data_IF_681178357437
#
_entry.id   IF_681178357437
#
_cell.length_a   1.000
_cell.length_b   1.000
_cell.length_c   1.000
_cell.angle_alpha   90.00
_cell.angle_beta   90.00
_cell.angle_gamma   90.00
#
_symmetry.space_group_name_H-M   'P 1'
#
loop_
_entity.id
_entity.type
_entity.pdbx_description
1 polymer ?
#
# COMPACT_ATOMS: atom_id res chain seq x y z
N UNK A 1 -17.60 -24.22 13.62
CA UNK A 1 -16.23 -22.90 13.57
C UNK A 1 -16.40 -22.16 12.78
N UNK A 2 -16.33 -20.70 13.60
CA UNK A 2 -15.84 -19.40 13.04
C UNK A 2 -14.99 -19.61 11.88
N UNK A 3 -15.06 -19.08 10.84
CA UNK A 3 -14.20 -19.13 9.72
C UNK A 3 -13.23 -17.26 10.20
N UNK A 4 -12.17 -17.59 10.28
CA UNK A 4 -11.20 -16.60 10.46
C UNK A 4 -10.95 -15.85 9.04
N UNK A 5 -11.34 -14.92 8.37
CA UNK A 5 -10.46 -14.67 7.36
C UNK A 5 -9.35 -14.06 7.44
N UNK A 6 -8.90 -14.09 6.77
CA UNK A 6 -7.02 -13.36 6.72
C UNK A 6 -7.64 -12.26 5.47
N UNK A 7 -6.82 -11.05 5.63
CA UNK A 7 -6.91 -10.16 4.53
C UNK A 7 -5.71 -9.78 4.52
N UNK A 8 -5.10 -9.80 3.29
CA UNK A 8 -3.75 -9.08 2.52
C UNK A 8 -3.85 -7.86 2.88
N UNK A 9 -2.81 -6.65 3.36
CA UNK A 9 -2.99 -5.16 3.52
C UNK A 9 -1.62 -4.74 2.81
N UNK A 10 -1.60 -3.73 1.90
CA UNK A 10 -0.62 -3.67 1.22
C UNK A 10 -0.05 -1.94 2.34
N UNK A 11 1.50 -1.86 2.59
CA UNK A 11 1.98 -1.00 3.76
C UNK A 11 3.72 -0.37 2.56
N UNK A 12 3.26 0.95 2.54
CA UNK A 12 5.11 0.93 1.75
C UNK A 12 6.16 0.32 2.98
N UNK A 13 6.92 0.47 2.51
CA UNK A 13 8.51 0.05 2.93
C UNK A 13 9.36 0.87 3.43
N UNK A 14 8.89 1.69 4.86
CA UNK A 14 9.63 2.96 5.03
C UNK A 14 11.44 2.90 5.15
N UNK A 15 12.01 1.28 4.95
CA UNK A 15 13.49 1.78 4.83
C UNK A 15 13.62 1.59 3.34
N UNK A 16 13.41 0.68 2.61
CA UNK A 16 13.54 1.16 1.17
C UNK A 16 13.50 2.26 0.74
N UNK A 17 12.31 2.99 1.24
CA UNK A 17 11.88 4.72 0.74
C UNK A 17 13.17 5.47 1.29
N UNK A 18 13.67 5.22 2.40
CA UNK A 18 14.71 6.06 3.09
C UNK A 18 16.30 5.85 2.42
N UNK A 19 16.42 4.28 1.91
CA UNK A 19 17.70 3.87 1.00
C UNK A 19 17.88 4.63 0.25
N UNK A 20 16.53 4.63 -0.88
CA UNK A 20 16.76 4.96 -1.98
C UNK A 20 16.48 6.61 -2.53
N UNK A 21 15.34 7.17 -1.36
CA UNK A 21 15.40 8.08 -1.87
C UNK A 21 15.31 9.25 -0.64
N UNK A 22 15.99 8.79 0.79
CA UNK A 22 15.80 9.16 1.76
C UNK A 22 14.59 9.60 2.36
N UNK A 23 13.65 9.87 2.21
CA UNK A 23 11.94 9.49 2.38
C UNK A 23 10.90 9.93 1.42
N UNK A 24 10.05 9.67 2.11
CA UNK A 24 8.81 9.69 0.91
C UNK A 24 8.10 10.79 0.43
N UNK A 25 8.78 11.66 0.38
CA UNK A 25 8.50 13.34 -0.28
C UNK A 25 9.60 13.35 -1.18
N UNK A 26 10.43 13.17 -1.11
CA UNK A 26 11.76 12.93 -2.47
C UNK A 26 11.14 12.12 -3.22
N UNK A 27 10.84 10.55 -3.01
CA UNK A 27 10.27 9.48 -4.22
C UNK A 27 9.32 10.16 -4.83
N UNK A 28 8.27 11.16 -4.18
CA UNK A 28 6.97 11.67 -5.04
C UNK A 28 7.66 12.57 -5.60
N UNK A 29 8.83 13.74 -5.40
CA UNK A 29 9.44 14.71 -6.45
C UNK A 29 9.88 13.71 -7.47
N UNK A 30 10.73 12.77 -7.38
CA UNK A 30 11.60 12.08 -8.20
C UNK A 30 10.78 11.61 -9.49
N UNK A 31 9.50 10.67 -9.18
CA UNK A 31 8.63 10.01 -9.85
C UNK A 31 7.73 11.19 -10.45
N UNK A 32 7.89 12.47 -9.74
CA UNK A 32 6.95 13.57 -10.67
C UNK A 32 5.00 13.25 -9.98
N UNK A 33 5.58 12.69 -9.21
CA UNK A 33 4.10 12.22 -8.16
C UNK A 33 3.86 13.37 -7.58
N UNK A 34 2.81 14.02 -6.87
CA UNK A 34 1.88 14.78 -5.82
C UNK A 34 2.02 14.20 -4.66
N UNK A 35 3.07 14.66 -3.69
CA UNK A 35 3.13 14.35 -2.24
C UNK A 35 1.34 14.23 -1.39
N UNK A 36 0.47 15.05 -1.98
CA UNK A 36 -0.96 14.71 -2.00
C UNK A 36 -2.01 13.91 -2.18
N UNK A 37 -1.46 13.50 -3.20
CA UNK A 37 -1.88 12.82 -4.22
C UNK A 37 -1.75 11.53 -3.87
N UNK A 38 -0.27 11.04 -3.40
CA UNK A 38 0.10 9.95 -2.78
C UNK A 38 -0.64 9.99 -1.41
N UNK A 39 -0.46 10.66 -0.19
CA UNK A 39 -1.18 10.54 0.64
C UNK A 39 -2.39 10.59 0.62
N UNK A 40 -2.97 10.85 -0.34
CA UNK A 40 -4.68 10.70 -0.02
C UNK A 40 -5.00 9.47 -0.89
N UNK A 41 -4.44 9.00 -1.84
CA UNK A 41 -4.74 7.94 -2.13
C UNK A 41 -3.75 6.57 -1.59
N UNK A 42 -2.69 6.63 -0.24
CA UNK A 42 -2.70 5.95 1.15
C UNK A 42 -3.78 5.82 1.59
N UNK A 43 -4.14 7.00 2.11
CA UNK A 43 -5.13 7.12 3.61
C UNK A 43 -7.03 6.58 2.73
N UNK A 44 -7.01 6.64 1.39
CA UNK A 44 -8.33 6.41 0.58
C UNK A 44 -8.45 5.05 0.77
N UNK A 45 -6.73 4.03 0.45
CA UNK A 45 -6.90 3.04 0.39
C UNK A 45 -6.58 1.92 1.24
N UNK A 46 -6.58 2.55 2.59
CA UNK A 46 -6.35 1.93 4.15
C UNK A 46 -7.52 1.01 4.50
N UNK A 47 -8.45 1.17 3.77
CA UNK A 47 -10.04 0.37 4.61
C UNK A 47 -10.73 -0.31 3.33
N UNK A 48 -10.33 -0.32 1.98
CA UNK A 48 -11.13 -0.65 0.62
C UNK A 48 -10.59 -2.10 -0.06
N UNK A 49 -11.01 -2.84 -0.30
CA UNK A 49 -10.99 -3.94 -0.47
C UNK A 49 -10.71 -4.18 -2.23
N UNK A 50 -10.75 -2.96 -2.51
CA UNK A 50 -10.81 -2.29 -3.95
C UNK A 50 -9.55 -2.04 -5.57
N UNK A 51 -9.15 -3.38 -5.29
CA UNK A 51 -8.06 -3.40 -6.26
C UNK A 51 -8.33 -3.77 -7.74
N UNK A 52 -9.68 -3.15 -8.35
CA UNK A 52 -10.37 -3.69 -9.37
C UNK A 52 -10.29 -2.91 -10.83
N UNK A 53 -9.04 -1.86 -10.66
CA UNK A 53 -8.62 -1.14 -11.87
C UNK A 53 -7.50 -1.45 -12.06
N UNK A 54 -6.92 -2.21 -13.87
CA UNK A 54 -5.82 -2.93 -14.08
C UNK A 54 -4.66 -1.72 -13.84
N UNK A 55 -4.78 -0.67 -14.15
CA UNK A 55 -3.71 -0.05 -14.41
C UNK A 55 -3.31 0.28 -13.07
N UNK A 56 -3.67 0.61 -12.11
CA UNK A 56 -3.32 0.74 -10.61
C UNK A 56 -2.71 -0.53 -9.56
N UNK A 57 -3.08 -1.80 -10.35
CA UNK A 57 -2.90 -3.06 -9.80
C UNK A 57 -1.20 -3.31 -10.35
N UNK A 58 -1.47 -3.03 -11.95
CA UNK A 58 -0.17 -3.03 -12.47
C UNK A 58 1.07 -1.89 -11.47
N UNK A 59 0.61 -0.69 -11.19
CA UNK A 59 1.88 0.36 -10.71
C UNK A 59 1.63 -0.63 -9.58
N UNK A 60 1.20 -1.17 -8.27
CA UNK A 60 1.50 -1.49 -7.60
C UNK A 60 2.12 -2.63 -7.48
N UNK A 61 2.31 -3.87 -8.39
CA UNK A 61 2.82 -4.97 -8.16
C UNK A 61 4.45 -4.83 -9.15
N UNK A 62 4.44 -3.85 -9.31
CA UNK A 62 5.72 -2.97 -10.26
C UNK A 62 6.26 -2.65 -8.64
N UNK A 63 5.62 -1.80 -7.68
CA UNK A 63 5.95 -1.15 -6.54
C UNK A 63 6.82 -2.05 -5.46
N UNK A 64 5.70 -3.67 -5.59
CA UNK A 64 6.24 -4.51 -4.47
C UNK A 64 7.89 -5.35 -4.99
N UNK A 65 7.37 -5.25 -6.59
CA UNK A 65 8.34 -6.36 -7.06
C UNK A 65 10.26 -5.02 -6.90
N UNK A 66 10.04 -3.57 -6.60
CA UNK A 66 11.16 -3.02 -6.50
C UNK A 66 10.99 -2.82 -5.08
N UNK A 67 10.12 -3.54 -4.06
CA UNK A 67 10.38 -3.40 -2.59
C UNK A 67 9.81 -1.84 -1.61
N UNK A 68 9.28 -1.64 -2.38
CA UNK A 68 8.62 -0.05 -2.14
C UNK A 68 7.27 -0.74 -1.23
N UNK A 69 6.65 -1.42 -1.45
CA UNK A 69 5.47 -1.96 -0.83
C UNK A 69 5.36 -3.54 0.01
N UNK A 70 5.24 -3.60 0.79
CA UNK A 70 5.01 -4.77 1.84
C UNK A 70 3.87 -5.54 2.06
N UNK A 71 3.63 -6.83 1.74
CA UNK A 71 2.17 -7.00 2.10
C UNK A 71 2.15 -7.48 3.35
N UNK A 72 0.71 -7.35 4.71
CA UNK A 72 0.59 -7.30 5.61
C UNK A 72 -0.37 -8.62 5.95
N UNK A 73 -0.08 -9.55 6.25
CA UNK A 73 -1.16 -10.27 6.79
C UNK A 73 -2.08 -9.80 8.08
N UNK A 74 -3.10 -9.83 7.65
CA UNK A 74 -4.10 -9.38 9.03
C UNK A 74 -5.18 -10.26 9.05
N UNK A 75 -5.49 -10.86 10.68
CA UNK A 75 -6.16 -11.58 10.51
C UNK A 75 -7.38 -10.96 11.56
N UNK A 76 -8.50 -10.29 10.80
CA UNK A 76 -9.69 -9.28 10.90
C UNK A 76 -10.77 -10.64 11.71
N UNK A 77 -10.57 -10.61 12.81
CA UNK A 77 -11.61 -11.39 13.17
C UNK A 77 -13.11 -10.32 13.46
N UNK A 78 -14.34 -11.03 12.45
CA UNK A 78 -15.01 -10.32 12.26
C UNK A 78 -16.12 -10.04 13.52
N UNK A 79 -15.83 -9.29 14.24
CA UNK A 79 -16.82 -8.81 15.05
C UNK A 79 -17.98 -8.35 14.72
N UNK A 80 -19.64 -9.06 14.80
CA UNK A 80 -20.48 -8.51 15.03
C UNK A 80 -20.44 -8.35 16.47
N UNK A 81 -20.95 -6.83 17.00
CA UNK A 81 -22.08 -6.78 18.41
C UNK A 81 -22.90 -5.51 17.60
#
# INVERSE_FOLDING_TARGET
MRNETTRKIYRPNKEKIALDYGNATNMCRNLKISYYSYQKFFSRNKKNLWFQKKNIHDAFKKMIRQGYITYIEVNIQGGNQ
#
